data_IF_656368968510
#
_entry.id   IF_656368968510
#
_cell.length_a   1.000
_cell.length_b   1.000
_cell.length_c   1.000
_cell.angle_alpha   90.00
_cell.angle_beta   90.00
_cell.angle_gamma   90.00
#
_symmetry.space_group_name_H-M   'P 1'
#
loop_
_entity.id
_entity.type
_entity.pdbx_description
1 polymer ?
#
# COMPACT_ATOMS: atom_id res chain seq x y z
N UNK A 1 -11.82 -21.74 7.17
CA UNK A 1 -10.68 -20.67 6.82
C UNK A 1 -10.65 -20.06 5.79
N UNK A 2 -10.46 -20.73 4.96
CA UNK A 2 -9.52 -19.97 3.61
C UNK A 2 -10.33 -19.22 3.07
N UNK A 3 -11.52 -19.44 2.86
CA UNK A 3 -12.85 -18.53 2.68
C UNK A 3 -13.19 -17.15 2.99
N UNK A 4 -12.65 -16.79 4.66
CA UNK A 4 -13.18 -15.93 5.42
C UNK A 4 -11.71 -14.89 5.23
N UNK A 5 -10.56 -15.74 5.09
CA UNK A 5 -9.26 -14.64 4.41
C UNK A 5 -9.54 -14.21 3.30
N UNK A 6 -10.35 -14.93 2.27
CA UNK A 6 -10.00 -14.51 0.82
C UNK A 6 -11.60 -13.13 0.85
N UNK A 7 -12.45 -13.39 1.61
CA UNK A 7 -13.71 -12.28 1.80
C UNK A 7 -13.02 -11.05 2.17
N UNK A 8 -11.99 -11.04 3.66
CA UNK A 8 -11.24 -9.99 3.82
C UNK A 8 -10.21 -9.19 2.94
N UNK A 9 -10.11 -9.99 2.37
CA UNK A 9 -8.91 -9.89 1.45
C UNK A 9 -9.72 -8.55 0.18
N UNK A 10 -10.89 -9.66 -0.27
CA UNK A 10 -11.38 -8.93 -0.99
C UNK A 10 -12.08 -7.62 -0.41
N UNK A 11 -12.51 -7.35 0.25
CA UNK A 11 -13.01 -6.13 1.53
C UNK A 11 -11.55 -5.07 1.63
N UNK A 12 -10.89 -5.54 1.76
CA UNK A 12 -9.54 -5.00 1.60
C UNK A 12 -9.09 -4.19 0.23
N UNK A 13 -9.16 -5.05 -0.50
CA UNK A 13 -8.92 -4.22 -1.89
C UNK A 13 -9.82 -3.72 -2.70
N UNK A 14 -11.53 -3.52 -2.20
CA UNK A 14 -12.47 -2.56 -2.61
C UNK A 14 -12.21 -1.39 -1.41
N UNK A 15 -11.57 -1.10 -0.47
CA UNK A 15 -11.62 -0.56 0.07
C UNK A 15 -9.87 0.65 -0.04
N UNK A 16 -9.13 -0.20 -0.84
CA UNK A 16 -8.02 0.09 -1.29
C UNK A 16 -8.11 1.17 -2.71
N UNK A 17 -9.28 0.12 -3.74
CA UNK A 17 -9.54 1.20 -4.63
C UNK A 17 -10.74 2.14 -4.26
N UNK A 18 -11.56 2.46 -3.14
CA UNK A 18 -12.56 3.26 -2.76
C UNK A 18 -11.38 4.36 -1.96
N UNK A 19 -10.60 3.99 -1.36
CA UNK A 19 -9.38 5.36 -0.87
C UNK A 19 -8.43 5.89 -2.34
N UNK A 20 -8.51 5.36 -2.86
CA UNK A 20 -8.01 5.48 -4.40
C UNK A 20 -8.88 6.69 -4.94
N UNK A 21 -9.58 6.65 -4.97
CA UNK A 21 -10.95 7.25 -5.61
C UNK A 21 -10.96 8.59 -4.87
N UNK A 22 -11.29 8.42 -3.70
CA UNK A 22 -11.32 9.53 -2.80
C UNK A 22 -9.77 10.34 -2.42
N UNK A 23 -9.13 9.73 -3.40
CA UNK A 23 -7.93 10.82 -3.70
C UNK A 23 -8.71 12.63 -3.25
N UNK A 24 -7.38 13.49 -2.72
CA UNK A 24 -7.46 14.41 -2.43
C UNK A 24 -7.01 15.19 -3.41
N UNK A 25 -7.06 15.48 -4.61
CA UNK A 25 -6.20 16.49 -5.30
C UNK A 25 -6.22 18.06 -4.94
N UNK A 26 -4.84 18.11 -4.79
CA UNK A 26 -5.09 19.51 -4.70
C UNK A 26 -3.74 20.09 -5.57
N UNK A 27 -4.52 20.74 -6.70
CA UNK A 27 -3.96 21.19 -7.93
C UNK A 27 -3.07 20.01 -7.91
N UNK A 28 -1.65 20.03 -7.72
CA UNK A 28 -0.74 18.95 -8.49
C UNK A 28 -0.07 18.30 -7.35
N UNK A 29 -1.23 17.70 -6.57
CA UNK A 29 -0.59 16.98 -5.56
C UNK A 29 -1.71 16.25 -4.84
N UNK A 30 -1.53 14.98 -5.21
CA UNK A 30 -2.30 13.87 -4.69
C UNK A 30 -2.34 13.00 -3.40
N UNK A 31 -3.33 13.39 -2.44
CA UNK A 31 -2.86 12.48 -1.33
C UNK A 31 -4.28 11.65 -1.65
N UNK A 32 -3.10 10.11 -1.59
CA UNK A 32 -4.42 8.71 -1.47
C UNK A 32 -3.64 7.88 -0.52
N UNK A 33 -5.32 7.53 0.11
CA UNK A 33 -5.04 6.44 1.29
C UNK A 33 -4.92 4.84 0.72
N UNK A 34 -4.77 4.95 -0.18
CA UNK A 34 -4.73 3.43 -0.71
C UNK A 34 -3.78 2.46 -0.36
N UNK A 35 -2.70 2.69 0.02
CA UNK A 35 -1.71 2.26 0.67
C UNK A 35 -2.25 1.36 2.07
N UNK A 36 -3.25 2.35 2.58
CA UNK A 36 -3.36 1.80 3.95
C UNK A 36 -4.10 0.34 4.43
N UNK A 37 -4.96 -0.07 3.25
CA UNK A 37 -5.82 -1.61 3.40
C UNK A 37 -4.50 -2.29 3.01
N UNK A 38 -3.81 -2.15 1.84
CA UNK A 38 -2.76 -2.86 1.56
C UNK A 38 -1.92 -3.04 2.38
N UNK A 39 -1.10 -2.21 3.64
CA UNK A 39 -0.51 -2.69 4.39
C UNK A 39 -1.22 -3.31 5.89
N UNK A 40 -2.19 -3.31 6.32
CA UNK A 40 -3.11 -3.93 6.66
C UNK A 40 -3.27 -5.20 6.34
N UNK A 41 -3.40 -5.83 5.38
CA UNK A 41 -3.82 -6.95 4.52
C UNK A 41 -2.74 -7.62 5.01
N UNK A 42 -1.32 -6.78 4.35
CA UNK A 42 -0.09 -7.73 4.86
C UNK A 42 0.61 -7.88 5.85
N UNK A 43 0.22 -6.95 6.72
CA UNK A 43 0.50 -7.18 8.61
C UNK A 43 -0.22 -8.27 9.20
N UNK A 44 -1.31 -8.22 8.86
CA UNK A 44 -2.65 -9.36 9.39
C UNK A 44 -2.07 -11.09 8.77
N UNK A 45 -2.15 -11.15 7.10
CA UNK A 45 -2.47 -12.06 6.73
C UNK A 45 -0.97 -12.80 6.14
N UNK A 46 -0.17 -11.57 6.15
CA UNK A 46 1.34 -11.79 4.95
C UNK A 46 1.39 -11.87 3.67
N UNK A 47 2.51 -11.61 2.89
CA UNK A 47 3.34 -11.42 1.80
C UNK A 47 2.01 -11.70 0.70
N UNK A 48 1.32 -12.52 0.77
CA UNK A 48 0.16 -12.72 -0.70
C UNK A 48 -0.36 -12.11 -0.57
N UNK A 49 -1.27 -11.71 0.67
CA UNK A 49 -2.37 -11.24 0.74
C UNK A 49 -2.20 -9.49 0.55
N UNK A 50 -0.89 -9.03 1.12
CA UNK A 50 -0.32 -7.75 0.99
C UNK A 50 -0.54 -7.73 -0.36
N UNK A 51 0.14 -8.85 -1.47
CA UNK A 51 0.17 -8.43 -2.98
C UNK A 51 -0.99 -8.61 -3.52
N UNK A 52 -1.58 -9.20 -3.19
CA UNK A 52 -3.39 -9.29 -3.91
C UNK A 52 -4.08 -8.23 -3.46
N UNK A 53 -3.91 -8.02 -2.35
CA UNK A 53 -4.99 -6.52 -2.17
C UNK A 53 -4.68 -5.31 -3.09
N UNK A 54 -3.29 -5.36 -2.70
CA UNK A 54 -2.02 -4.31 -3.56
C UNK A 54 -2.43 -4.56 -4.89
N UNK A 55 -2.63 -5.26 -5.64
CA UNK A 55 -2.37 -5.64 -7.26
C UNK A 55 -3.86 -5.27 -7.25
N UNK A 56 -4.20 -6.06 -7.08
CA UNK A 56 -6.43 -5.94 -7.28
C UNK A 56 -6.60 -4.87 -6.68
N UNK A 57 -6.87 -4.18 -5.81
CA UNK A 57 -7.15 -2.95 -5.17
C UNK A 57 -6.65 -1.72 -6.18
N UNK A 58 -5.50 -1.64 -6.80
CA UNK A 58 -4.90 -1.02 -7.47
C UNK A 58 -5.07 -1.04 -9.25
N UNK A 59 -5.47 -2.27 -9.24
CA UNK A 59 -5.89 -2.53 -10.48
C UNK A 59 -7.25 -1.53 -10.89
N UNK A 60 -8.22 -2.05 -9.50
CA UNK A 60 -9.74 -1.43 -9.62
C UNK A 60 -9.90 -0.18 -9.62
N UNK A 61 -8.66 0.45 -9.00
CA UNK A 61 -8.74 2.05 -8.70
C UNK A 61 -8.20 2.56 -9.83
N UNK A 62 -7.17 1.52 -10.94
CA UNK A 62 -6.96 2.50 -12.06
C UNK A 62 -7.75 2.30 -13.27
N UNK A 63 -8.21 1.42 -13.15
CA UNK A 63 -9.77 1.52 -14.44
C UNK A 63 -10.85 2.18 -14.15
N UNK A 64 -10.92 2.35 -13.09
CA UNK A 64 -12.11 3.30 -12.70
C UNK A 64 -12.03 4.91 -13.08
N UNK A 65 -10.62 5.04 -12.32
CA UNK A 65 -10.35 6.33 -12.24
C UNK A 65 -9.62 7.23 -14.22
N UNK A 66 -8.81 5.94 -14.51
CA UNK A 66 -8.06 6.56 -15.33
C UNK A 66 -8.06 5.84 -16.86
N UNK A 67 -8.75 4.55 -16.87
CA UNK A 67 -9.18 3.13 -17.55
C UNK A 67 -7.48 2.90 -17.92
N UNK A 68 -7.77 1.96 -19.25
CA UNK A 68 -6.70 1.25 -19.36
C UNK A 68 -5.53 2.24 -20.25
N UNK A 69 -4.58 2.19 -20.04
CA UNK A 69 -3.47 2.58 -20.30
C UNK A 69 -1.89 1.46 -20.46
N UNK A 70 -0.94 1.95 -21.00
CA UNK A 70 0.21 1.01 -21.45
C UNK A 70 0.79 1.12 -20.47
N UNK A 71 0.73 2.30 -19.74
CA UNK A 71 1.72 2.52 -18.11
C UNK A 71 0.57 2.11 -16.89
N UNK A 72 -0.95 1.52 -17.19
CA UNK A 72 -1.03 0.92 -15.73
C UNK A 72 -0.36 -0.34 -15.06
N UNK A 73 0.19 -1.47 -15.95
CA UNK A 73 0.79 -2.65 -15.09
C UNK A 73 1.78 -1.87 -14.36
N UNK A 74 2.56 -1.01 -14.38
CA UNK A 74 3.61 0.33 -14.01
C UNK A 74 3.47 0.67 -12.32
N UNK A 75 1.77 1.42 -12.62
CA UNK A 75 1.21 2.13 -11.62
C UNK A 75 0.65 1.48 -10.41
N UNK A 76 0.64 -0.23 -10.74
CA UNK A 76 -0.01 -0.84 -9.56
C UNK A 76 1.46 -1.59 -9.14
N UNK A 77 2.44 -2.00 -9.85
CA UNK A 77 3.33 -2.47 -9.32
C UNK A 77 4.30 -2.00 -7.99
N UNK A 78 4.31 -0.61 -7.58
CA UNK A 78 4.92 0.16 -6.38
C UNK A 78 3.63 -0.73 -5.01
N UNK A 79 2.80 -0.73 -4.96
CA UNK A 79 1.66 -0.88 -4.19
C UNK A 79 1.84 -2.42 -3.98
N UNK A 80 1.51 -3.30 -5.31
CA UNK A 80 1.85 -4.91 -5.29
C UNK A 80 2.78 -5.25 -4.22
N UNK A 81 4.33 -4.01 -4.41
CA UNK A 81 5.18 -4.82 -4.02
C UNK A 81 5.40 -4.23 -2.14
N UNK A 82 4.90 -3.05 -2.03
CA UNK A 82 4.71 -2.62 -0.47
C UNK A 82 4.14 -3.37 0.19
N UNK A 83 2.78 -4.61 -0.36
CA UNK A 83 2.28 -5.23 0.31
C UNK A 83 3.42 -6.69 0.63
N UNK A 84 4.12 -6.65 -0.42
CA UNK A 84 4.88 -8.24 -0.15
C UNK A 84 5.92 -8.16 0.55
N UNK A 85 6.69 -6.76 0.73
CA UNK A 85 7.61 -6.09 1.48
C UNK A 85 7.44 -6.64 2.56
N UNK A 86 6.40 -5.68 2.99
CA UNK A 86 5.50 -5.47 4.29
C UNK A 86 5.06 -6.69 4.90
N UNK A 87 4.30 -7.80 3.95
CA UNK A 87 3.90 -8.88 4.43
C UNK A 87 5.46 -9.94 4.65
N UNK A 88 6.05 -10.21 3.95
CA UNK A 88 7.68 -10.19 4.21
C UNK A 88 8.22 -10.06 5.42
N UNK A 89 8.43 -9.10 5.93
CA UNK A 89 8.81 -8.53 6.81
C UNK A 89 7.64 -8.62 8.19
N UNK A 90 6.34 -8.86 8.49
CA UNK A 90 5.82 -9.35 9.18
C UNK A 90 5.93 -11.18 9.59
N UNK A 91 5.66 -11.46 8.05
CA UNK A 91 5.49 -13.56 8.49
C UNK A 91 7.30 -13.36 9.06
N UNK A 92 8.23 -13.08 8.29
CA UNK A 92 9.60 -13.30 9.51
C UNK A 92 9.23 -13.19 10.72
N UNK A 93 8.93 -12.40 11.26
CA UNK A 93 8.61 -11.73 12.78
C UNK A 93 7.53 -12.36 13.45
N UNK A 94 6.94 -13.72 12.60
CA UNK A 94 5.94 -14.19 13.33
C UNK A 94 4.69 -13.55 13.79
N UNK A 95 4.43 -12.64 12.82
CA UNK A 95 3.15 -11.86 12.75
C UNK A 95 3.12 -11.08 14.40
N UNK A 96 4.35 -11.06 15.32
CA UNK A 96 4.49 -10.59 16.78
C UNK A 96 5.56 -9.37 16.76
N UNK A 97 4.84 -8.33 15.94
CA UNK A 97 5.56 -7.29 15.64
C UNK A 97 5.29 -6.14 16.87
N UNK A 98 6.55 -5.69 17.67
CA UNK A 98 6.22 -4.69 18.38
C UNK A 98 5.46 -3.29 17.55
N UNK A 99 4.69 -2.33 18.40
CA UNK A 99 4.58 -0.63 18.01
C UNK A 99 5.28 -0.12 16.82
N UNK A 100 7.13 0.09 17.19
CA UNK A 100 7.95 0.24 16.55
C UNK A 100 8.13 -0.25 15.55
N UNK A 101 8.42 -1.67 15.28
CA UNK A 101 8.60 -2.83 14.24
C UNK A 101 7.49 -2.28 12.90
N UNK A 102 6.15 -1.74 13.64
CA UNK A 102 5.00 -2.02 12.65
C UNK A 102 5.45 -0.11 12.66
N UNK A 103 5.74 0.22 12.49
CA UNK A 103 5.82 1.99 12.54
C UNK A 103 6.69 2.16 11.50
N UNK A 104 8.51 1.26 11.88
CA UNK A 104 9.51 1.30 11.04
C UNK A 104 9.25 0.42 9.51
N UNK A 105 8.18 -0.63 9.40
CA UNK A 105 7.96 -0.81 8.13
C UNK A 105 7.16 0.14 7.33
N UNK A 106 6.38 0.55 8.32
CA UNK A 106 5.02 1.38 7.50
C UNK A 106 5.94 2.40 7.02
N UNK A 107 6.73 3.27 7.66
CA UNK A 107 7.86 4.18 7.16
C UNK A 107 8.00 3.46 5.93
N UNK A 108 8.84 2.40 5.72
CA UNK A 108 9.80 1.98 5.19
C UNK A 108 8.90 1.79 3.34
N UNK A 109 7.67 1.27 4.02
CA UNK A 109 6.81 1.14 2.82
C UNK A 109 6.42 1.99 1.83
N UNK A 110 6.00 3.02 2.43
CA UNK A 110 5.32 4.88 2.20
C UNK A 110 6.90 4.92 1.63
N UNK A 111 7.89 4.91 1.71
CA UNK A 111 9.11 5.59 1.31
C UNK A 111 9.30 4.91 -0.03
N UNK A 112 9.11 3.43 -0.17
CA UNK A 112 9.27 2.73 -1.36
C UNK A 112 8.04 2.84 -2.17
N UNK A 113 6.71 2.99 -1.68
CA UNK A 113 5.87 3.51 -2.55
C UNK A 113 5.79 5.10 -3.33
N UNK A 114 6.55 5.69 -2.28
CA UNK A 114 6.87 7.17 -2.99
C UNK A 114 7.95 7.09 -4.34
N UNK A 115 8.82 6.69 -3.91
CA UNK A 115 10.05 6.04 -4.89
C UNK A 115 10.01 5.27 -6.29
N UNK A 116 8.94 4.09 -6.39
CA UNK A 116 8.67 3.15 -7.20
C UNK A 116 7.81 4.52 -8.46
N UNK A 117 6.63 5.18 -7.16
CA UNK A 117 5.38 5.70 -8.11
C UNK A 117 6.07 7.16 -8.51
N UNK A 118 7.35 7.54 -7.96
CA UNK A 118 7.85 8.65 -9.09
C UNK A 118 8.91 8.03 -9.43
N UNK A 119 9.40 6.53 -10.51
CA UNK A 119 10.17 6.44 -11.07
C UNK A 119 8.79 6.22 -12.45
N UNK A 120 7.70 5.58 -11.73
CA UNK A 120 6.47 5.17 -12.81
C UNK A 120 6.34 6.42 -13.91
N UNK A 121 5.95 8.07 -12.64
CA UNK A 121 5.84 9.09 -13.15
C UNK A 121 6.99 9.74 -14.44
N UNK A 122 8.34 9.39 -13.80
CA UNK A 122 9.03 9.57 -14.74
C UNK A 122 8.93 8.79 -16.21
N UNK A 123 8.46 7.58 -15.97
CA UNK A 123 8.91 6.52 -17.56
C UNK A 123 7.24 7.24 -18.26
N UNK A 124 6.61 7.55 -17.23
CA UNK A 124 4.82 7.88 -17.88
C UNK A 124 5.17 9.10 -18.88
N UNK A 125 5.64 10.20 -18.09
CA UNK A 125 5.74 11.63 -18.34
C UNK A 125 6.96 11.50 -19.62
N UNK A 126 8.11 10.30 -19.79
CA UNK A 126 8.63 10.22 -20.95
C UNK A 126 7.69 9.74 -22.05
N UNK A 127 7.09 8.37 -21.86
CA UNK A 127 6.21 7.63 -23.00
C UNK A 127 5.04 9.10 -23.62
N UNK A 128 4.62 9.67 -22.21
CA UNK A 128 3.66 10.44 -23.38
C UNK A 128 4.10 11.76 -23.80
N UNK A 129 5.12 12.37 -23.31
CA UNK A 129 5.84 13.47 -24.11
C UNK A 129 5.72 14.63 -23.17
N UNK A 130 4.73 14.17 -22.17
CA UNK A 130 4.65 15.83 -21.16
C UNK A 130 5.90 15.81 -20.03
N UNK A 131 6.83 15.28 -20.24
CA UNK A 131 8.06 15.95 -19.74
C UNK A 131 9.00 16.64 -20.10
N UNK A 132 9.60 17.78 -18.65
CA UNK A 132 10.27 18.85 -18.85
C UNK A 132 11.68 18.69 -18.10
N UNK A 133 12.67 19.36 -18.01
CA UNK A 133 13.88 19.88 -17.12
C UNK A 133 12.86 20.27 -15.64
N UNK A 134 13.47 20.07 -14.77
CA UNK A 134 12.85 20.38 -13.70
C UNK A 134 11.80 19.09 -13.06
N UNK A 135 10.86 18.89 -14.25
CA UNK A 135 9.72 18.32 -13.41
C UNK A 135 9.86 16.95 -12.02
N UNK A 136 10.88 16.14 -11.68
CA UNK A 136 10.86 15.57 -11.00
C UNK A 136 11.72 16.33 -9.63
N UNK A 137 12.22 17.66 -9.98
CA UNK A 137 12.28 18.28 -8.45
C UNK A 137 11.16 18.86 -8.12
N UNK A 138 10.41 19.47 -8.73
CA UNK A 138 9.18 20.00 -9.01
C UNK A 138 7.94 19.69 -7.85
N UNK A 139 8.53 18.21 -8.36
CA UNK A 139 7.18 16.91 -7.52
C UNK A 139 8.10 16.35 -6.36
N UNK A 140 8.91 16.27 -6.24
CA UNK A 140 10.10 15.75 -5.34
C UNK A 140 9.07 16.21 -3.74
N UNK A 141 9.24 17.15 -3.44
CA UNK A 141 9.02 18.22 -2.70
C UNK A 141 7.75 18.18 -1.79
N UNK A 142 6.60 18.50 -2.57
CA UNK A 142 5.20 17.46 -2.31
C UNK A 142 5.01 16.03 -2.15
N UNK A 143 5.41 15.33 -2.84
CA UNK A 143 5.35 13.69 -3.02
C UNK A 143 6.20 13.37 -1.40
N UNK A 144 7.41 13.65 -0.89
CA UNK A 144 8.17 14.12 -0.05
C UNK A 144 7.15 14.12 1.64
N UNK A 145 6.22 15.11 1.04
CA UNK A 145 5.37 15.88 2.29
C UNK A 145 4.14 14.94 2.46
N UNK A 146 3.66 14.33 1.81
CA UNK A 146 2.62 13.43 1.47
C UNK A 146 3.56 11.83 2.11
N UNK A 147 3.83 11.53 1.86
CA UNK A 147 5.13 10.45 2.25
C UNK A 147 5.00 10.88 3.95
N UNK A 148 5.53 12.02 4.02
CA UNK A 148 5.99 11.81 5.59
C UNK A 148 4.60 12.18 6.10
N UNK A 149 3.31 12.82 5.94
CA UNK A 149 2.01 12.70 6.24
C UNK A 149 1.29 11.27 6.40
N UNK A 150 1.52 10.82 5.35
CA UNK A 150 0.90 9.21 5.26
C UNK A 150 1.94 8.37 6.46
N UNK A 151 2.79 8.66 6.56
CA UNK A 151 3.91 7.90 7.43
C UNK A 151 3.58 7.92 9.15
N UNK A 152 3.11 9.18 9.09
CA UNK A 152 2.74 9.44 11.20
C UNK A 152 1.68 8.72 10.69
N UNK A 153 0.49 9.06 10.10
CA UNK A 153 -1.21 8.77 10.41
C UNK A 153 -0.81 7.20 10.81
N UNK A 154 0.10 6.55 9.59
CA UNK A 154 -0.63 5.20 9.32
C UNK A 154 -0.22 4.43 10.64
N UNK A 155 1.75 5.33 11.00
CA UNK A 155 2.36 4.88 11.86
C UNK A 155 1.34 4.75 13.52
N UNK A 156 0.98 5.70 13.55
CA UNK A 156 -0.18 5.38 14.71
C UNK A 156 -1.08 4.63 14.94
N UNK A 157 -2.41 4.41 13.30
CA UNK A 157 -3.40 3.67 13.42
C UNK A 157 -3.02 2.72 13.17
N UNK A 158 -2.13 1.93 12.57
CA UNK A 158 -1.95 0.71 12.24
C UNK A 158 -1.38 -0.04 13.15
N UNK A 159 -0.76 0.56 13.98
CA UNK A 159 -0.19 -0.73 15.01
C UNK A 159 -1.47 -1.33 15.89
N UNK A 160 -1.98 0.24 16.41
CA UNK A 160 -3.63 0.10 17.48
C UNK A 160 -4.72 -1.20 16.91
N UNK A 161 -5.10 -0.49 15.10
CA UNK A 161 -5.78 -1.26 14.24
C UNK A 161 -5.25 -2.91 14.20
N UNK A 162 -4.20 -3.30 13.95
CA UNK A 162 -3.61 -4.51 13.98
C UNK A 162 -3.67 -4.92 14.91
N UNK A 163 -3.51 -4.86 16.26
CA UNK A 163 -3.57 -5.48 17.56
C UNK A 163 -4.95 -5.96 18.01
N UNK A 164 -6.51 -4.60 17.69
CA UNK A 164 -7.42 -4.92 17.52
C UNK A 164 -8.41 -5.94 16.73
N UNK A 165 -7.69 -6.36 15.61
CA UNK A 165 -8.21 -6.94 14.48
C UNK A 165 -7.52 -8.46 15.00
N UNK A 166 -6.86 -8.66 15.42
CA UNK A 166 -6.24 -9.62 15.58
C UNK A 166 -6.66 -10.61 17.30
N UNK A 167 -7.22 -9.74 17.94
CA UNK A 167 -7.68 -10.18 19.11
C UNK A 167 -8.94 -10.56 18.71
N UNK A 168 -9.62 -9.32 17.56
CA UNK A 168 -11.46 -10.28 16.91
C UNK A 168 -11.45 -11.34 16.14
N UNK A 169 -9.81 -12.22 15.55
CA UNK A 169 -9.77 -12.96 14.89
C UNK A 169 -8.83 -14.02 15.52
N UNK A 170 -9.38 -14.52 16.58
CA UNK A 170 -8.61 -15.50 17.54
C UNK A 170 -8.75 -16.67 16.32
N UNK A 171 -7.10 -17.32 15.99
CA UNK A 171 -6.64 -18.77 15.26
C UNK A 171 -6.42 -18.49 14.29
N UNK A 172 -5.72 -17.59 13.15
CA UNK A 172 -5.04 -17.70 12.32
C UNK A 172 -3.46 -17.22 12.66
N UNK A 173 -3.17 -16.89 14.00
CA UNK A 173 -1.82 -16.75 13.87
C UNK A 173 -1.33 -18.09 14.94
N UNK A 174 -1.89 -18.79 15.36
CA UNK A 174 -1.45 -20.05 16.09
C UNK A 174 -1.03 -21.40 15.41
N UNK A 175 -1.24 -21.70 14.37
CA UNK A 175 -1.14 -22.78 13.51
C UNK A 175 0.34 -22.67 13.08
N UNK A 176 1.18 -21.41 12.37
CA UNK A 176 2.36 -22.13 11.69
C UNK A 176 3.51 -21.90 12.81
N UNK A 177 3.23 -22.37 14.01
CA UNK A 177 4.37 -23.02 14.97
C UNK A 177 4.69 -24.59 14.78
N UNK A 178 3.75 -25.11 14.00
CA UNK A 178 3.73 -26.95 14.02
C UNK A 178 3.66 -27.57 12.76
N UNK A 179 4.71 -27.16 11.77
CA UNK A 179 5.29 -27.98 10.81
C UNK A 179 6.80 -27.93 10.28
#
# INVERSE_FOLDING_TARGET
>A
MKTRKLALNAVLAAMCAALGALALDLNSIKITFESFPILLGALLFGPLDGLAVGFVGTLLYQLLRYGVSVTTPLWILPYALAGLVTGFYAKRRGFSLTTGQTVGIVVAAEVLVTALNTLVMYIDAKLYGYWFPGFISAMLLPRGAVCVVKAVVFGFVLPKLCARVRRALPGEGEKTHGA
#
